data_IF_234733567131
#
_entry.id   IF_234733567131
#
_cell.length_a   1.000
_cell.length_b   1.000
_cell.length_c   1.000
_cell.angle_alpha   90.00
_cell.angle_beta   90.00
_cell.angle_gamma   90.00
#
_symmetry.space_group_name_H-M   'P 1'
#
loop_
_entity.id
_entity.type
_entity.pdbx_description
1 polymer ?
#
# COMPACT_ATOMS: atom_id res chain seq x y z
N UNK A 1 5.03 14.45 4.88
CA UNK A 1 3.59 14.02 5.04
C UNK A 1 3.55 12.42 4.60
N UNK A 2 4.04 12.22 3.48
CA UNK A 2 4.16 10.99 3.13
C UNK A 2 5.04 9.85 3.39
N UNK A 3 6.44 10.48 4.26
CA UNK A 3 7.43 9.31 5.34
C UNK A 3 6.38 9.36 6.48
N UNK A 4 5.52 10.44 7.42
CA UNK A 4 4.80 9.81 8.01
C UNK A 4 3.64 9.13 8.15
N UNK A 5 3.20 9.45 6.97
CA UNK A 5 1.85 8.32 6.77
C UNK A 5 2.50 6.86 6.46
N UNK A 6 3.27 6.86 5.53
CA UNK A 6 4.33 5.79 5.91
C UNK A 6 4.44 4.26 7.08
N UNK A 7 5.31 5.66 7.39
CA UNK A 7 5.45 4.87 8.82
C UNK A 7 4.44 4.71 10.06
N UNK A 8 3.35 5.26 10.11
CA UNK A 8 1.91 4.83 10.76
C UNK A 8 1.19 3.59 10.20
N UNK A 9 1.11 3.64 9.00
CA UNK A 9 0.99 2.32 8.17
C UNK A 9 1.25 1.50 8.44
N UNK A 10 2.82 1.31 8.58
CA UNK A 10 4.17 -0.05 9.01
C UNK A 10 3.47 0.02 10.64
N UNK A 11 3.48 0.81 11.56
CA UNK A 11 3.20 0.80 12.73
C UNK A 11 1.52 -0.03 13.24
N UNK A 12 0.74 0.77 12.56
CA UNK A 12 -0.36 0.17 12.56
C UNK A 12 -0.66 -1.68 12.28
N UNK A 13 -0.25 -1.79 11.52
CA UNK A 13 0.14 -2.98 10.88
C UNK A 13 1.02 -4.60 11.95
N UNK A 14 1.96 -3.45 12.13
CA UNK A 14 3.08 -4.18 13.38
C UNK A 14 1.77 -4.44 14.50
N UNK A 15 1.29 -3.53 15.36
CA UNK A 15 0.71 -2.99 16.92
C UNK A 15 -0.09 -4.10 16.64
N UNK A 16 -1.57 -4.45 15.58
CA UNK A 16 -2.49 -5.69 15.48
C UNK A 16 -2.50 -6.96 14.21
N UNK A 17 -1.24 -7.23 14.15
CA UNK A 17 -0.78 -8.62 13.25
C UNK A 17 -2.23 -9.20 12.64
N UNK A 18 -3.18 -9.87 13.86
CA UNK A 18 -4.19 -10.48 13.61
C UNK A 18 -5.16 -9.93 13.08
N UNK A 19 -5.17 -8.78 13.17
CA UNK A 19 -6.38 -7.67 12.53
C UNK A 19 -6.27 -7.42 11.21
N UNK A 20 -4.74 -7.68 10.48
CA UNK A 20 -3.73 -7.41 8.98
C UNK A 20 -3.79 -8.75 8.38
N UNK A 21 -3.82 -9.97 9.51
CA UNK A 21 -3.73 -11.22 8.63
C UNK A 21 -4.99 -11.48 7.56
N UNK A 22 -6.21 -11.45 8.05
CA UNK A 22 -7.44 -11.90 7.36
C UNK A 22 -7.11 -11.39 6.05
N UNK A 23 -7.06 -9.16 6.24
CA UNK A 23 -6.58 -8.28 4.99
C UNK A 23 -5.90 -8.62 3.89
N UNK A 24 -4.49 -8.79 4.86
CA UNK A 24 -3.60 -8.99 3.35
C UNK A 24 -2.85 -10.48 3.17
N UNK A 25 -3.16 -11.37 3.70
CA UNK A 25 -2.72 -12.94 3.71
C UNK A 25 -3.96 -13.75 2.81
N UNK A 26 -5.09 -13.72 3.45
CA UNK A 26 -6.61 -13.94 2.39
C UNK A 26 -6.51 -15.11 2.94
N UNK A 27 -6.86 -15.83 4.08
CA UNK A 27 -6.80 -17.28 4.82
C UNK A 27 -7.80 -18.23 3.34
N UNK A 28 -7.39 -19.03 3.60
CA UNK A 28 -8.14 -20.48 2.70
C UNK A 28 -9.10 -20.88 3.66
N UNK A 29 -10.79 -20.95 3.25
CA UNK A 29 -12.02 -20.39 3.78
C UNK A 29 -12.67 -19.69 4.54
N UNK A 30 -11.83 -18.26 4.30
CA UNK A 30 -12.14 -17.25 4.01
C UNK A 30 -13.80 -16.84 3.46
N UNK A 31 -15.02 -16.43 4.29
CA UNK A 31 -16.55 -16.11 3.87
C UNK A 31 -16.44 -15.12 2.34
N UNK A 32 -17.18 -15.84 1.49
CA UNK A 32 -17.63 -15.43 0.18
C UNK A 32 -17.82 -13.51 0.77
N UNK A 33 -18.62 -13.16 1.37
CA UNK A 33 -19.21 -11.86 2.03
C UNK A 33 -17.80 -11.13 2.54
N UNK A 34 -17.35 -12.13 3.28
CA UNK A 34 -15.56 -11.05 4.04
C UNK A 34 -15.14 -11.09 2.69
N UNK A 35 -14.18 -11.36 1.99
CA UNK A 35 -13.43 -11.47 0.65
C UNK A 35 -14.53 -10.39 -0.36
N UNK A 36 -15.44 -10.34 -0.32
CA UNK A 36 -15.98 -8.77 -1.13
C UNK A 36 -15.88 -8.01 -0.89
N UNK A 37 -16.24 -7.87 1.13
CA UNK A 37 -15.32 -6.37 1.20
C UNK A 37 -14.52 -6.51 1.07
N UNK A 38 -13.21 -7.18 1.67
CA UNK A 38 -11.99 -6.61 1.71
C UNK A 38 -11.51 -6.25 0.41
N UNK A 39 -12.17 -7.21 -1.10
CA UNK A 39 -11.76 -6.48 -1.92
C UNK A 39 -12.35 -5.48 -2.82
N UNK A 40 -13.43 -5.09 -2.15
CA UNK A 40 -14.04 -3.53 -2.42
C UNK A 40 -13.70 -2.22 -1.64
N UNK A 41 -12.98 -2.57 -0.49
CA UNK A 41 -12.28 -1.77 -0.19
C UNK A 41 -10.89 -1.24 -0.63
N UNK A 42 -10.18 -2.58 -1.15
CA UNK A 42 -9.21 -2.74 -1.97
C UNK A 42 -9.29 -1.66 -3.72
N UNK A 43 -10.56 -1.49 -3.70
CA UNK A 43 -10.52 -1.21 -4.83
C UNK A 43 -11.08 0.39 -4.84
N UNK A 44 -11.60 0.98 -4.04
CA UNK A 44 -11.99 2.15 -3.27
C UNK A 44 -9.85 2.81 -2.75
N UNK A 45 -9.31 1.83 -2.04
CA UNK A 45 -8.13 2.35 -1.97
C UNK A 45 -7.46 2.83 -3.50
N UNK A 46 -7.62 1.66 -4.42
CA UNK A 46 -6.98 2.28 -5.25
C UNK A 46 -7.65 3.15 -6.49
N UNK A 47 -8.80 3.46 -6.52
CA UNK A 47 -9.24 5.18 -6.99
C UNK A 47 -8.75 6.12 -6.27
N UNK A 48 -8.73 5.87 -5.01
CA UNK A 48 -8.39 7.24 -4.01
C UNK A 48 -6.41 7.44 -4.65
N UNK A 49 -5.63 6.56 -4.64
CA UNK A 49 -4.62 6.70 -5.05
C UNK A 49 -3.92 7.52 -6.07
N UNK A 50 -5.37 6.65 -7.54
CA UNK A 50 -5.44 7.19 -8.86
C UNK A 50 -5.66 8.48 -8.54
N UNK A 51 -6.59 9.08 -7.88
CA UNK A 51 -6.81 10.78 -8.23
C UNK A 51 -5.69 11.53 -7.20
N UNK A 52 -4.78 11.00 -6.54
CA UNK A 52 -3.35 11.57 -5.66
C UNK A 52 -2.13 11.68 -7.03
N UNK A 53 -2.22 10.33 -7.84
CA UNK A 53 -1.14 10.19 -8.24
C UNK A 53 -1.96 11.38 -10.29
N UNK A 54 -3.03 11.67 -10.02
CA UNK A 54 -3.28 12.57 -11.32
C UNK A 54 -3.03 14.06 -10.88
N UNK A 55 -3.43 14.34 -9.57
CA UNK A 55 -3.04 15.44 -9.46
C UNK A 55 -1.03 15.55 -8.96
N UNK A 56 -0.73 14.51 -8.35
CA UNK A 56 0.83 14.99 -8.21
C UNK A 56 1.21 14.86 -9.56
N UNK A 57 1.36 14.18 -11.01
CA UNK A 57 1.95 14.61 -11.56
C UNK A 57 1.27 15.69 -12.90
N UNK A 58 0.34 15.80 -12.57
CA UNK A 58 -0.12 17.23 -12.58
C UNK A 58 1.09 18.63 -12.56
N UNK A 59 1.06 18.49 -11.32
CA UNK A 59 1.92 19.66 -10.83
C UNK A 59 3.41 19.73 -10.96
N UNK A 60 3.61 17.96 -11.12
CA UNK A 60 5.41 17.98 -10.54
C UNK A 60 5.66 17.84 -12.56
N UNK A 61 5.22 17.40 -13.18
CA UNK A 61 5.36 17.13 -14.36
C UNK A 61 6.32 15.88 -14.21
N UNK A 62 6.11 15.46 -15.14
CA UNK A 62 7.07 13.80 -15.23
C UNK A 62 6.95 13.30 -16.72
N UNK A 63 6.79 11.56 -16.81
CA UNK A 63 6.65 10.69 -18.05
C UNK A 63 4.83 10.97 -18.22
N UNK A 64 4.60 10.63 -19.04
CA UNK A 64 2.83 9.90 -19.62
C UNK A 64 2.91 8.91 -18.86
N UNK A 65 2.42 9.07 -17.47
CA UNK A 65 2.28 7.90 -16.65
C UNK A 65 0.60 7.39 -16.74
N UNK A 66 -0.21 6.30 -16.81
CA UNK A 66 -1.39 6.21 -16.69
C UNK A 66 -1.24 6.02 -14.98
N UNK A 67 -2.36 7.12 -14.16
CA UNK A 67 -2.10 6.98 -13.02
C UNK A 67 -3.04 6.11 -12.57
N UNK A 68 -4.07 5.60 -13.30
CA UNK A 68 -5.30 4.05 -12.95
C UNK A 68 -3.91 3.34 -13.08
N UNK A 69 -3.47 2.82 -13.69
CA UNK A 69 -2.35 1.61 -13.88
C UNK A 69 -1.16 1.66 -12.90
N UNK A 70 -0.93 3.02 -12.80
CA UNK A 70 0.59 3.28 -11.47
C UNK A 70 -0.28 3.08 -10.21
N UNK A 71 -1.35 3.16 -10.01
CA UNK A 71 -2.19 2.96 -8.63
C UNK A 71 -2.29 1.96 -8.22
N UNK A 72 -2.77 0.55 -9.16
CA UNK A 72 -2.66 -0.71 -9.49
C UNK A 72 -1.25 -1.04 -8.32
N UNK A 73 0.09 -0.46 -8.91
CA UNK A 73 1.59 -1.27 -9.11
C UNK A 73 1.82 -0.53 -7.50
N UNK A 74 1.38 0.44 -7.08
CA UNK A 74 1.53 1.13 -5.84
C UNK A 74 0.85 0.37 -4.70
N UNK A 75 -0.53 0.18 -5.09
CA UNK A 75 -1.31 -1.11 -4.06
C UNK A 75 -0.78 -2.49 -3.73
N UNK A 76 -0.18 -2.97 -5.07
CA UNK A 76 0.11 -4.42 -5.16
C UNK A 76 1.33 -4.12 -4.22
N UNK A 77 2.00 -2.47 -4.35
CA UNK A 77 3.52 -3.19 -3.54
C UNK A 77 3.68 -3.09 -2.21
N UNK A 78 2.42 -2.21 -1.92
CA UNK A 78 2.15 -1.62 -0.43
C UNK A 78 1.77 -2.97 0.35
N UNK A 79 0.90 -3.95 -0.30
CA UNK A 79 0.05 -4.63 0.20
C UNK A 79 1.27 -5.93 0.01
N UNK A 80 2.15 -6.16 -0.51
CA UNK A 80 3.28 -6.88 -0.55
C UNK A 80 4.43 -6.38 0.24
N UNK A 81 4.35 -5.45 0.67
CA UNK A 81 5.26 -4.96 2.24
C UNK A 81 4.66 -5.24 2.97
N UNK A 82 3.53 -5.20 3.19
CA UNK A 82 2.20 -5.52 3.94
C UNK A 82 2.40 -6.97 4.65
N UNK A 83 2.76 -7.73 3.88
CA UNK A 83 2.56 -9.36 3.91
C UNK A 83 3.82 -9.92 4.57
N UNK A 84 4.91 -8.81 3.98
CA UNK A 84 6.19 -9.32 4.81
C UNK A 84 6.51 -8.88 5.91
N UNK A 85 5.65 -7.73 6.47
CA UNK A 85 5.55 -7.19 7.76
C UNK A 85 4.91 -8.05 8.84
N UNK A 86 3.76 -9.09 8.31
CA UNK A 86 3.04 -10.24 8.79
C UNK A 86 3.95 -11.47 8.93
N UNK A 87 4.49 -11.77 8.32
CA UNK A 87 5.16 -13.17 7.69
C UNK A 87 6.40 -13.21 8.14
N UNK A 88 7.29 -11.79 7.87
CA UNK A 88 8.98 -11.88 8.22
C UNK A 88 9.10 -10.65 8.89
N UNK A 89 8.66 -10.69 9.93
CA UNK A 89 8.48 -9.32 11.01
C UNK A 89 9.70 -8.65 11.14
N UNK A 90 11.19 -9.35 11.21
CA UNK A 90 12.19 -8.25 11.25
C UNK A 90 13.31 -8.48 10.56
N UNK A 91 12.25 -8.78 9.22
CA UNK A 91 13.17 -9.03 8.00
C UNK A 91 13.63 -7.39 7.26
N UNK A 92 12.56 -6.45 7.53
CA UNK A 92 13.26 -4.88 7.46
C UNK A 92 12.90 -4.22 8.43
N UNK A 93 14.02 -3.36 8.45
CA UNK A 93 13.64 -2.17 10.01
C UNK A 93 12.37 -1.05 9.17
N UNK A 94 11.57 -1.01 9.96
CA UNK A 94 10.39 0.42 9.58
C UNK A 94 11.01 1.25 8.93
N UNK A 95 12.58 2.30 9.29
CA UNK A 95 12.67 3.36 9.01
C UNK A 95 13.57 2.94 7.38
N UNK A 96 13.80 1.86 7.26
CA UNK A 96 14.08 1.39 5.54
C UNK A 96 12.94 0.73 4.82
N UNK A 97 12.48 0.62 5.11
CA UNK A 97 11.06 0.58 4.45
C UNK A 97 10.38 1.99 4.07
N UNK A 98 9.88 3.25 5.09
CA UNK A 98 9.49 4.02 5.19
C UNK A 98 10.99 5.24 4.08
N UNK A 99 12.01 4.64 4.16
CA UNK A 99 12.82 5.32 3.07
C UNK A 99 12.64 4.66 1.14
N UNK A 100 12.17 3.81 1.62
CA UNK A 100 11.79 2.85 0.29
C UNK A 100 11.13 3.59 -0.16
N UNK A 101 9.70 3.69 0.38
CA UNK A 101 8.18 4.19 0.07
C UNK A 101 8.58 5.52 -0.38
N UNK A 102 8.91 6.31 0.07
CA UNK A 102 9.18 7.80 -0.03
C UNK A 102 10.16 7.84 -1.72
N UNK A 103 11.28 7.08 -1.50
CA UNK A 103 12.00 7.10 -2.73
C UNK A 103 11.19 6.66 -4.00
N UNK A 104 10.53 5.79 -3.87
CA UNK A 104 9.81 5.09 -5.26
C UNK A 104 8.90 6.19 -5.20
N UNK A 105 8.09 6.97 -4.74
CA UNK A 105 7.41 7.61 -4.81
C UNK A 105 8.04 8.99 -5.51
N UNK A 106 8.99 9.37 -5.11
CA UNK A 106 10.50 10.68 -5.36
C UNK A 106 10.84 10.21 -6.92
N UNK A 107 10.32 8.81 -7.33
CA UNK A 107 11.41 8.70 -8.82
C UNK A 107 10.18 9.26 -9.66
N UNK A 108 8.73 9.10 -9.28
CA UNK A 108 8.25 9.63 -10.32
C UNK A 108 7.78 11.00 -10.71
N UNK A 109 8.76 11.36 -10.86
CA UNK A 109 9.35 12.73 -11.00
C UNK A 109 8.88 13.31 -12.64
#
# INVERSE_FOLDING_TARGET
MVAETARRMIEVVKSDPLTWQPILLTPHGMPQEVRTRIDGDRDRVTIQIAGLLELGLAIRGGPVLDAEVLAHAIVATLEHFGRILLTEPDRFETDRLVATIVGLLNALK
#
